data_IF_639889025449
#
_entry.id   IF_639889025449
#
_cell.length_a   1.000
_cell.length_b   1.000
_cell.length_c   1.000
_cell.angle_alpha   90.00
_cell.angle_beta   90.00
_cell.angle_gamma   90.00
#
_symmetry.space_group_name_H-M   'P 1'
#
loop_
_entity.id
_entity.type
_entity.pdbx_description
1 polymer ?
#
# COMPACT_ATOMS: atom_id res chain seq x y z
N UNK A 1 60.11 4.89 19.53
CA UNK A 1 58.68 5.85 20.05
C UNK A 1 57.37 4.98 20.14
N UNK A 2 56.85 4.49 20.84
CA UNK A 2 55.36 3.98 21.15
C UNK A 2 54.48 5.02 21.58
N UNK A 3 53.51 5.45 20.13
CA UNK A 3 52.37 6.32 20.74
C UNK A 3 50.79 6.03 20.95
N UNK A 4 50.57 5.77 22.23
CA UNK A 4 49.03 5.25 22.23
C UNK A 4 48.13 6.88 21.92
N UNK A 5 47.27 6.75 21.35
CA UNK A 5 46.07 7.47 21.51
C UNK A 5 44.61 6.36 22.05
N UNK A 6 44.07 7.01 22.90
CA UNK A 6 42.81 6.55 23.13
C UNK A 6 41.80 7.32 23.76
N UNK A 7 40.87 7.13 22.90
CA UNK A 7 39.51 8.28 23.32
C UNK A 7 38.92 7.53 25.15
N UNK A 8 39.06 8.30 25.96
CA UNK A 8 38.18 8.38 27.11
C UNK A 8 36.97 9.05 27.58
N UNK A 9 36.15 8.83 28.38
CA UNK A 9 35.15 9.93 28.66
C UNK A 9 35.21 10.07 30.52
N UNK A 10 35.72 11.21 30.68
CA UNK A 10 35.95 11.89 32.38
C UNK A 10 34.80 12.48 32.56
N UNK A 11 34.54 12.27 33.78
CA UNK A 11 33.76 13.23 34.71
C UNK A 11 34.40 14.25 35.16
N UNK A 12 34.38 15.53 35.12
CA UNK A 12 34.70 16.62 36.06
C UNK A 12 34.19 16.67 37.19
N UNK A 13 34.97 17.52 38.06
CA UNK A 13 34.47 17.75 39.38
C UNK A 13 33.01 18.45 39.82
N UNK A 14 32.60 19.19 38.58
CA UNK A 14 30.93 19.45 38.54
C UNK A 14 30.03 18.76 38.27
N UNK A 15 30.99 17.40 38.37
CA UNK A 15 29.94 16.09 37.67
C UNK A 15 29.21 16.15 36.19
N UNK A 16 29.89 17.11 35.28
CA UNK A 16 29.77 16.91 33.47
C UNK A 16 30.46 16.02 32.87
N UNK A 17 30.29 15.18 31.84
CA UNK A 17 30.64 14.36 31.46
C UNK A 17 31.67 15.11 29.81
N UNK A 18 33.30 15.13 30.13
CA UNK A 18 33.94 15.25 29.03
C UNK A 18 34.22 14.22 28.31
N UNK A 19 34.36 14.36 27.14
CA UNK A 19 35.15 13.13 26.36
C UNK A 19 36.25 13.63 25.96
N UNK A 20 37.44 13.06 26.06
CA UNK A 20 38.71 13.27 25.86
C UNK A 20 39.40 12.25 25.18
N UNK A 21 40.44 12.94 24.01
CA UNK A 21 41.70 12.13 23.37
C UNK A 21 42.61 12.12 24.09
N UNK A 22 43.52 10.72 25.13
CA UNK A 22 44.61 11.32 25.37
C UNK A 22 45.68 10.52 24.60
N UNK A 23 46.83 11.42 24.65
CA UNK A 23 47.67 10.62 23.97
C UNK A 23 48.87 10.96 24.84
N UNK A 24 49.78 9.67 25.05
CA UNK A 24 51.15 9.94 26.20
C UNK A 24 52.22 9.42 25.33
N UNK A 25 53.29 9.99 25.58
CA UNK A 25 54.96 10.00 25.03
C UNK A 25 55.54 9.96 26.00
N UNK A 26 56.62 8.68 26.00
CA UNK A 26 57.36 8.98 27.06
C UNK A 26 58.91 9.07 26.27
N UNK A 27 59.01 10.37 27.10
CA UNK A 27 60.85 10.72 26.48
C UNK A 27 61.42 10.62 27.56
N UNK A 28 63.01 9.48 27.17
CA UNK A 28 63.57 9.32 27.70
C UNK A 28 64.61 10.58 27.20
N UNK A 29 65.17 11.39 28.21
CA UNK A 29 66.27 12.16 28.57
C UNK A 29 66.79 12.00 29.89
N UNK A 30 68.14 12.08 30.59
CA UNK A 30 68.63 11.90 31.92
C UNK A 30 67.35 11.40 33.04
N UNK A 31 66.06 12.65 32.72
CA UNK A 31 65.11 11.51 33.66
C UNK A 31 63.93 11.07 32.78
N UNK A 32 63.66 10.04 33.12
CA UNK A 32 61.82 9.35 32.65
C UNK A 32 61.12 10.50 32.80
N UNK A 33 60.63 11.06 31.41
CA UNK A 33 59.37 12.13 31.62
C UNK A 33 58.24 11.31 30.71
N UNK A 34 57.14 11.79 31.35
CA UNK A 34 55.86 10.99 30.41
C UNK A 34 55.63 12.58 29.88
N UNK A 35 55.31 12.54 28.62
CA UNK A 35 54.33 13.81 28.42
C UNK A 35 52.44 13.24 27.98
N UNK A 36 52.10 13.81 28.35
CA UNK A 36 50.44 13.39 28.16
C UNK A 36 49.58 14.72 27.62
N UNK A 37 49.11 14.89 26.31
CA UNK A 37 48.54 15.54 25.89
C UNK A 37 46.74 14.78 25.98
N UNK A 38 46.65 16.00 26.76
CA UNK A 38 44.41 15.50 26.80
C UNK A 38 43.82 17.09 26.11
N UNK A 39 42.89 16.08 24.93
CA UNK A 39 42.31 17.28 24.32
C UNK A 39 40.85 16.88 24.36
N UNK A 40 40.32 18.14 24.39
CA UNK A 40 38.68 17.72 25.21
C UNK A 40 38.25 17.38 22.89
N UNK A 41 37.19 16.28 23.22
CA UNK A 41 36.55 15.82 21.61
C UNK A 41 35.11 15.86 21.91
N UNK A 42 34.33 16.64 23.37
CA UNK A 42 33.56 16.33 23.51
C UNK A 42 32.16 16.60 22.14
N UNK A 43 32.33 17.79 21.87
CA UNK A 43 32.02 18.84 20.49
C UNK A 43 31.79 17.79 19.35
N UNK A 44 33.00 17.66 19.00
CA UNK A 44 33.29 16.47 17.93
C UNK A 44 32.54 15.49 17.97
N UNK A 45 32.54 14.88 19.22
CA UNK A 45 31.99 13.41 19.59
C UNK A 45 30.09 13.20 19.25
N UNK A 46 29.68 14.62 19.92
CA UNK A 46 28.29 15.57 19.67
C UNK A 46 27.90 15.13 18.69
N UNK A 47 28.69 15.73 17.71
CA UNK A 47 28.45 16.11 16.21
C UNK A 47 28.35 15.32 15.29
N UNK A 48 29.47 14.52 15.45
CA UNK A 48 29.24 13.02 14.71
C UNK A 48 27.98 12.07 15.61
N UNK A 49 27.74 12.14 16.81
CA UNK A 49 26.73 11.18 16.89
C UNK A 49 25.29 11.90 16.79
N UNK A 50 25.19 13.29 16.22
CA UNK A 50 24.31 13.64 15.37
C UNK A 50 23.76 13.27 14.16
N UNK A 51 25.20 13.48 13.54
CA UNK A 51 25.12 13.53 12.29
C UNK A 51 24.53 11.71 11.80
N UNK A 52 25.19 10.61 12.58
CA UNK A 52 24.92 9.36 12.44
C UNK A 52 23.61 8.87 12.56
N UNK A 53 22.79 9.57 13.93
CA UNK A 53 21.51 9.03 14.24
C UNK A 53 20.77 9.84 13.19
N UNK A 54 20.96 11.26 12.87
CA UNK A 54 20.06 11.66 11.35
C UNK A 54 19.92 10.64 9.98
N UNK A 55 21.43 10.34 9.60
CA UNK A 55 21.83 9.37 8.85
C UNK A 55 20.90 8.15 9.22
N UNK A 56 20.85 7.30 10.49
CA UNK A 56 20.00 6.24 10.56
C UNK A 56 18.32 6.26 10.49
N UNK A 57 17.89 7.34 10.72
CA UNK A 57 16.33 7.82 10.82
C UNK A 57 16.38 8.18 9.21
N UNK A 58 16.92 8.41 8.21
CA UNK A 58 16.55 9.12 7.15
C UNK A 58 16.73 7.85 6.28
N UNK A 59 17.88 6.59 6.22
CA UNK A 59 17.64 5.59 6.06
C UNK A 59 16.95 4.41 6.32
N UNK A 60 16.22 4.66 7.63
CA UNK A 60 15.22 3.95 8.07
C UNK A 60 14.02 4.13 7.45
N UNK A 61 13.87 5.19 7.07
CA UNK A 61 12.78 5.62 6.32
C UNK A 61 12.59 5.52 4.87
N UNK A 62 13.73 5.86 4.24
CA UNK A 62 13.65 5.18 2.75
C UNK A 62 13.45 3.88 3.08
N UNK A 63 14.14 2.63 3.31
CA UNK A 63 13.95 1.17 3.47
C UNK A 63 12.67 0.82 4.18
N UNK A 64 11.36 1.56 4.63
CA UNK A 64 10.56 1.47 5.05
C UNK A 64 9.47 2.19 3.87
N UNK A 65 9.40 2.44 3.49
CA UNK A 65 8.87 3.09 2.30
C UNK A 65 8.11 2.36 1.62
N UNK A 66 6.76 2.69 1.58
CA UNK A 66 5.77 1.59 0.70
C UNK A 66 6.12 2.48 -0.73
N UNK A 67 6.57 3.40 -1.24
CA UNK A 67 6.87 4.43 -2.15
C UNK A 67 8.02 4.10 -2.96
N UNK A 68 8.54 3.53 -3.98
CA UNK A 68 9.33 4.22 -4.94
C UNK A 68 9.79 5.42 -5.13
N UNK A 69 11.28 5.64 -4.29
CA UNK A 69 11.49 7.30 -4.56
C UNK A 69 12.44 7.70 -5.42
N UNK A 70 12.47 8.26 -5.74
CA UNK A 70 13.99 8.76 -6.99
C UNK A 70 14.61 9.85 -7.01
N UNK A 71 15.39 10.83 -6.78
CA UNK A 71 16.12 11.81 -6.94
C UNK A 71 16.69 12.02 -8.25
N UNK A 72 16.53 12.98 -8.87
CA UNK A 72 16.79 13.25 -10.66
C UNK A 72 17.22 14.61 -10.22
N UNK A 73 18.21 14.95 -10.67
CA UNK A 73 18.98 16.13 -11.21
C UNK A 73 18.14 16.82 -12.60
N UNK A 74 17.31 18.05 -12.13
CA UNK A 74 17.14 18.88 -13.27
C UNK A 74 17.51 18.88 -14.52
N UNK A 75 18.80 19.46 -14.78
CA UNK A 75 19.77 20.14 -15.94
C UNK A 75 19.83 18.76 -17.00
N UNK A 76 19.60 17.63 -16.57
CA UNK A 76 19.95 16.43 -17.52
C UNK A 76 19.27 15.77 -16.71
N UNK A 77 18.46 15.11 -16.27
CA UNK A 77 17.19 14.16 -15.74
C UNK A 77 18.10 12.77 -14.95
N UNK A 78 19.10 13.11 -14.88
CA UNK A 78 19.79 12.08 -14.57
C UNK A 78 19.54 11.73 -13.23
N UNK A 79 18.87 10.30 -13.31
CA UNK A 79 19.03 10.14 -11.66
C UNK A 79 20.26 9.97 -10.50
N UNK A 80 19.91 10.32 -9.07
CA UNK A 80 21.21 10.68 -8.28
C UNK A 80 21.40 9.94 -7.35
N UNK A 81 19.62 9.39 -6.83
CA UNK A 81 19.69 8.09 -6.11
C UNK A 81 18.17 7.72 -6.43
N UNK A 82 18.13 6.53 -5.57
CA UNK A 82 17.32 5.56 -5.72
C UNK A 82 16.64 4.81 -3.90
N UNK A 83 15.72 5.14 -3.84
CA UNK A 83 15.59 3.97 -2.47
C UNK A 83 15.35 2.59 -3.27
N UNK A 84 15.24 1.71 -1.81
CA UNK A 84 14.78 0.02 -2.25
C UNK A 84 13.74 -0.53 -2.74
N UNK A 85 12.69 0.62 -2.45
CA UNK A 85 11.29 0.10 -3.17
C UNK A 85 11.00 0.32 -5.13
N UNK A 86 12.43 1.54 -5.07
CA UNK A 86 12.01 1.93 -6.69
C UNK A 86 13.03 1.01 -7.68
N UNK A 87 14.01 0.55 -6.81
CA UNK A 87 14.92 -0.56 -7.07
C UNK A 87 14.26 -1.68 -7.38
N UNK A 88 13.67 -2.15 -6.72
CA UNK A 88 12.22 -3.39 -6.87
C UNK A 88 11.45 -3.51 -7.66
N UNK A 89 10.97 -2.36 -8.12
CA UNK A 89 9.60 -1.93 -8.68
C UNK A 89 10.06 -2.04 -10.31
N UNK A 90 11.35 -1.08 -10.63
CA UNK A 90 12.38 -1.21 -11.45
C UNK A 90 12.64 -2.68 -12.17
N UNK A 91 13.14 -3.07 -11.17
CA UNK A 91 13.72 -4.83 -11.51
C UNK A 91 15.18 -4.01 -12.15
N UNK A 92 15.80 -3.58 -11.35
CA UNK A 92 17.31 -2.83 -12.23
C UNK A 92 17.91 -2.72 -10.85
N UNK A 93 19.74 -3.00 -10.64
CA UNK A 93 20.07 -3.10 -10.09
C UNK A 93 20.22 -1.31 -9.33
N UNK A 94 20.73 -0.59 -8.17
CA UNK A 94 20.88 0.67 -8.07
C UNK A 94 22.07 1.22 -8.87
N UNK A 95 23.09 0.63 -9.34
CA UNK A 95 24.61 0.64 -10.04
C UNK A 95 24.00 1.08 -11.50
N UNK A 96 23.12 -0.14 -11.82
CA UNK A 96 22.56 0.12 -12.98
C UNK A 96 21.54 1.56 -13.51
N UNK A 97 20.65 1.81 -12.12
CA UNK A 97 19.66 2.88 -12.10
C UNK A 97 20.49 4.31 -12.20
N UNK A 98 21.35 4.39 -11.32
CA UNK A 98 22.27 5.72 -10.50
C UNK A 98 23.00 6.20 -11.81
N UNK A 99 23.10 7.52 -12.09
CA UNK A 99 23.86 8.18 -13.28
C UNK A 99 23.65 7.99 -14.86
N UNK A 100 21.86 7.24 -14.74
CA UNK A 100 21.45 7.40 -16.27
C UNK A 100 20.41 7.99 -15.96
N UNK A 101 19.80 8.31 -17.52
CA UNK A 101 18.35 8.90 -17.31
C UNK A 101 17.29 8.56 -16.90
N UNK A 102 16.66 9.06 -16.32
CA UNK A 102 15.10 8.52 -15.99
C UNK A 102 14.04 7.84 -16.63
N UNK A 103 14.26 8.53 -17.97
CA UNK A 103 13.40 7.89 -19.60
C UNK A 103 13.56 6.61 -19.62
N UNK A 104 14.73 6.10 -19.42
CA UNK A 104 15.22 4.38 -19.58
C UNK A 104 14.55 3.70 -18.74
N UNK A 105 13.71 4.13 -17.68
CA UNK A 105 13.17 3.21 -16.62
C UNK A 105 12.03 4.05 -16.37
N UNK A 106 11.53 5.24 -16.08
CA UNK A 106 10.36 5.42 -15.53
C UNK A 106 9.16 6.17 -16.22
N UNK A 107 10.29 7.15 -17.05
CA UNK A 107 8.99 8.18 -17.45
C UNK A 107 8.86 8.07 -19.03
N UNK A 108 7.79 7.77 -20.21
CA UNK A 108 7.60 7.61 -21.43
C UNK A 108 7.64 8.66 -22.09
N UNK A 109 8.39 9.97 -21.70
CA UNK A 109 8.19 11.22 -22.09
C UNK A 109 9.15 11.34 -23.11
N UNK A 110 9.21 11.96 -24.32
CA UNK A 110 10.15 12.18 -25.44
C UNK A 110 11.13 13.20 -24.77
N UNK A 111 12.27 13.29 -25.76
CA UNK A 111 13.51 14.48 -25.24
C UNK A 111 12.21 15.30 -25.29
N UNK A 112 12.71 16.38 -24.66
CA UNK A 112 11.94 18.01 -24.49
C UNK A 112 10.53 18.04 -23.95
N UNK A 113 10.21 16.74 -23.69
CA UNK A 113 8.64 16.99 -23.38
C UNK A 113 8.45 16.26 -22.01
N UNK A 114 9.34 16.49 -20.70
CA UNK A 114 9.34 16.21 -19.72
C UNK A 114 8.36 17.09 -18.81
N UNK A 115 6.97 16.69 -18.48
CA UNK A 115 5.95 17.48 -18.18
C UNK A 115 6.49 18.68 -16.92
N UNK A 116 7.46 18.07 -16.24
CA UNK A 116 7.88 18.78 -15.07
C UNK A 116 8.64 20.15 -15.15
N UNK A 117 9.74 20.15 -16.27
CA UNK A 117 11.16 20.69 -16.99
C UNK A 117 10.55 21.38 -18.02
N UNK A 118 10.11 21.08 -18.89
CA UNK A 118 9.75 21.40 -19.99
C UNK A 118 8.34 22.59 -20.25
N UNK A 119 7.61 21.70 -19.39
CA UNK A 119 5.82 22.06 -19.39
C UNK A 119 5.75 22.51 -18.44
N UNK A 120 6.01 22.73 -17.45
CA UNK A 120 6.09 23.65 -15.70
C UNK A 120 4.63 22.94 -15.49
N UNK A 121 4.41 21.86 -15.58
CA UNK A 121 3.46 21.05 -15.43
C UNK A 121 3.57 20.37 -13.94
N UNK A 122 2.54 20.28 -12.67
CA UNK A 122 2.72 19.54 -11.67
C UNK A 122 2.06 18.32 -11.69
N UNK A 123 3.10 17.47 -11.70
CA UNK A 123 2.47 15.85 -11.62
C UNK A 123 2.55 15.61 -10.36
N UNK A 124 1.04 15.97 -9.93
CA UNK A 124 0.87 15.34 -8.55
C UNK A 124 -0.07 14.25 -8.94
N UNK A 125 -0.24 12.70 -8.40
CA UNK A 125 -0.81 11.55 -8.34
C UNK A 125 -1.89 11.32 -9.44
N UNK A 126 -0.80 11.21 -10.67
CA UNK A 126 -0.80 10.85 -12.12
C UNK A 126 -0.67 9.37 -12.11
N UNK A 127 -1.89 8.27 -12.50
CA UNK A 127 -1.65 6.77 -12.66
C UNK A 127 -1.26 6.78 -13.83
N UNK A 128 0.03 6.14 -14.31
CA UNK A 128 0.91 5.91 -15.58
C UNK A 128 1.31 4.43 -15.28
N UNK A 129 1.63 4.15 -16.56
CA UNK A 129 1.89 3.00 -16.94
C UNK A 129 3.21 3.01 -16.52
N UNK A 130 4.10 2.07 -16.56
CA UNK A 130 5.87 1.74 -16.05
C UNK A 130 6.25 0.11 -17.37
N UNK A 131 6.67 -0.09 -17.48
CA UNK A 131 7.65 -1.21 -18.35
C UNK A 131 8.64 -1.19 -17.45
N UNK A 132 8.35 -2.35 -16.14
CA UNK A 132 9.95 -2.80 -15.59
C UNK A 132 10.71 -3.93 -16.21
N UNK A 133 12.18 -4.15 -15.77
CA UNK A 133 13.09 -4.93 -16.56
C UNK A 133 12.87 -6.09 -17.28
N UNK A 134 11.64 -6.81 -16.53
CA UNK A 134 11.45 -7.94 -17.58
C UNK A 134 10.05 -7.99 -18.18
N UNK A 135 9.97 -6.76 -18.52
CA UNK A 135 8.89 -6.22 -19.52
C UNK A 135 7.41 -6.41 -19.49
N UNK A 136 6.96 -6.55 -18.30
CA UNK A 136 6.09 -6.39 -17.50
C UNK A 136 5.69 -4.68 -17.29
N UNK A 137 4.32 -4.53 -17.49
CA UNK A 137 3.62 -3.45 -17.25
C UNK A 137 2.72 -3.24 -16.12
N UNK A 138 3.65 -2.57 -15.47
CA UNK A 138 2.97 -2.06 -14.19
C UNK A 138 2.34 -1.18 -14.03
N UNK A 139 1.31 -1.02 -13.28
CA UNK A 139 -0.22 0.53 -13.07
C UNK A 139 1.07 1.13 -11.76
N UNK A 140 1.11 2.65 -12.15
CA UNK A 140 1.67 3.10 -11.22
C UNK A 140 1.06 4.74 -10.86
N UNK A 141 1.08 4.72 -9.35
CA UNK A 141 0.42 6.20 -9.37
C UNK A 141 2.10 6.98 -9.11
N UNK A 142 2.20 7.99 -9.79
CA UNK A 142 2.96 8.89 -9.49
C UNK A 142 3.13 10.28 -9.23
N UNK A 143 3.76 10.68 -8.37
CA UNK A 143 4.17 12.18 -8.34
C UNK A 143 5.21 12.69 -8.32
N UNK A 144 5.76 13.91 -8.88
CA UNK A 144 7.15 14.61 -9.14
C UNK A 144 7.05 16.10 -8.57
N UNK A 145 7.85 15.97 -8.15
CA UNK A 145 8.03 17.46 -6.94
C UNK A 145 9.38 18.19 -7.40
N UNK A 146 9.25 19.36 -7.52
CA UNK A 146 10.82 19.98 -7.70
C UNK A 146 11.58 20.73 -6.51
N UNK A 147 12.37 20.23 -6.15
CA UNK A 147 13.30 20.43 -4.91
C UNK A 147 14.78 21.42 -5.17
N UNK A 148 14.86 22.23 -4.68
CA UNK A 148 16.23 22.80 -4.17
C UNK A 148 17.39 22.21 -3.37
N UNK A 149 18.68 22.46 -3.46
CA UNK A 149 19.77 20.71 -2.32
C UNK A 149 21.03 21.91 -2.99
N UNK A 150 21.22 22.49 -2.38
CA UNK A 150 22.94 23.16 -2.16
C UNK A 150 22.53 24.32 -3.10
N UNK A 151 21.47 25.54 -3.60
CA UNK A 151 21.91 25.99 -4.84
C UNK A 151 21.09 25.01 -5.99
N UNK A 152 20.84 23.66 -6.33
CA UNK A 152 20.79 22.62 -7.10
C UNK A 152 19.53 22.23 -7.06
N UNK A 153 18.80 22.70 -8.68
CA UNK A 153 17.81 21.90 -9.17
C UNK A 153 17.58 20.36 -8.98
N UNK A 154 16.56 19.98 -8.34
CA UNK A 154 16.23 17.92 -8.20
C UNK A 154 15.11 18.17 -8.34
N UNK A 155 14.44 17.17 -9.02
CA UNK A 155 12.71 16.54 -8.62
C UNK A 155 13.07 15.06 -7.88
N UNK A 156 12.06 14.94 -7.14
CA UNK A 156 11.90 14.14 -6.24
C UNK A 156 10.59 13.67 -6.63
N UNK A 157 10.74 11.65 -7.79
CA UNK A 157 9.66 11.61 -7.80
C UNK A 157 9.40 10.49 -7.28
N UNK A 158 8.02 10.31 -6.46
CA UNK A 158 6.90 9.20 -6.04
C UNK A 158 6.64 8.61 -6.39
N UNK A 159 6.60 7.12 -6.41
CA UNK A 159 5.89 6.24 -7.24
C UNK A 159 5.46 5.11 -6.16
N UNK A 160 3.62 4.93 -6.46
CA UNK A 160 3.41 3.41 -5.48
C UNK A 160 2.64 2.57 -6.36
N UNK A 161 3.13 1.08 -6.70
CA UNK A 161 2.33 0.37 -7.43
C UNK A 161 1.34 -0.05 -7.09
N UNK A 162 -0.08 -0.15 -7.86
CA UNK A 162 -1.00 -0.53 -8.08
C UNK A 162 -1.71 -1.24 -8.30
N UNK A 163 -0.80 -2.45 -8.47
CA UNK A 163 -0.81 -3.81 -8.84
C UNK A 163 -1.65 -4.61 -8.38
N UNK A 164 -1.50 -4.96 -7.07
CA UNK A 164 -2.42 -5.44 -5.86
C UNK A 164 -3.68 -5.09 -5.66
N UNK A 165 -3.54 -3.85 -5.67
CA UNK A 165 -5.04 -2.63 -5.33
C UNK A 165 -5.72 -2.89 -6.46
N UNK A 166 -5.35 -3.18 -7.64
CA UNK A 166 -5.94 -3.04 -9.21
C UNK A 166 -6.70 -4.74 -9.20
N UNK A 167 -5.75 -5.63 -8.78
CA UNK A 167 -6.37 -7.07 -8.52
C UNK A 167 -7.26 -7.60 -7.47
N UNK A 168 -7.37 -6.80 -6.70
CA UNK A 168 -8.03 -6.88 -5.68
C UNK A 168 -9.18 -6.07 -5.98
N UNK A 169 -9.80 -5.34 -6.21
CA UNK A 169 -10.82 -4.31 -6.76
C UNK A 169 -11.27 -5.22 -8.47
N UNK A 170 -10.81 -6.18 -9.27
CA UNK A 170 -11.07 -6.84 -10.31
C UNK A 170 -11.93 -8.04 -9.66
N UNK A 171 -11.63 -8.64 -8.32
CA UNK A 171 -11.61 -10.08 -7.95
C UNK A 171 -12.77 -9.51 -7.40
N UNK A 172 -13.29 -8.20 -6.52
CA UNK A 172 -14.16 -7.91 -5.53
C UNK A 172 -15.47 -7.95 -6.67
N UNK A 173 -15.41 -7.17 -7.60
CA UNK A 173 -16.33 -6.64 -9.08
C UNK A 173 -16.53 -8.23 -9.22
N UNK A 174 -15.81 -9.17 -10.07
CA UNK A 174 -15.94 -10.03 -10.14
C UNK A 174 -17.01 -11.07 -9.05
N UNK A 175 -16.92 -11.09 -7.90
CA UNK A 175 -17.50 -11.79 -6.43
C UNK A 175 -18.74 -11.00 -6.48
N UNK A 176 -18.98 -9.79 -6.80
CA UNK A 176 -20.09 -9.10 -6.62
C UNK A 176 -21.52 -9.19 -7.85
N UNK A 177 -20.11 -9.34 -9.09
CA UNK A 177 -21.54 -9.59 -10.02
C UNK A 177 -21.74 -11.29 -10.47
N UNK A 178 -21.26 -12.27 -9.41
CA UNK A 178 -21.86 -13.63 -9.30
C UNK A 178 -22.55 -13.48 -8.29
N UNK A 179 -22.60 -12.95 -7.37
CA UNK A 179 -23.29 -13.00 -6.30
C UNK A 179 -24.77 -12.33 -7.14
N UNK A 180 -24.79 -11.05 -7.24
CA UNK A 180 -25.79 -10.36 -8.31
C UNK A 180 -26.40 -10.95 -9.33
N UNK A 181 -25.72 -12.17 -9.82
CA UNK A 181 -26.74 -13.10 -10.65
C UNK A 181 -27.39 -14.04 -9.85
N UNK A 182 -26.99 -14.73 -9.28
CA UNK A 182 -27.28 -16.00 -8.04
C UNK A 182 -28.64 -15.17 -7.21
N UNK A 183 -28.37 -14.24 -6.87
CA UNK A 183 -29.74 -13.42 -6.33
C UNK A 183 -30.88 -13.29 -7.43
N UNK A 184 -30.61 -12.71 -8.68
CA UNK A 184 -31.65 -12.56 -10.09
C UNK A 184 -32.03 -14.26 -9.85
N UNK A 185 -31.67 -15.13 -9.69
CA UNK A 185 -31.73 -16.48 -10.40
C UNK A 185 -32.82 -17.62 -9.50
N UNK A 186 -32.19 -16.78 -8.02
CA UNK A 186 -33.30 -17.19 -6.86
C UNK A 186 -34.14 -16.45 -7.21
N UNK A 187 -34.83 -15.26 -7.10
CA UNK A 187 -35.61 -14.70 -7.32
C UNK A 187 -36.72 -14.71 -8.85
N UNK A 188 -35.73 -14.98 -9.46
CA UNK A 188 -36.53 -15.38 -11.04
C UNK A 188 -37.36 -16.86 -10.56
N UNK A 189 -36.51 -17.76 -9.83
CA UNK A 189 -37.13 -19.07 -9.36
C UNK A 189 -37.90 -19.11 -8.21
N UNK A 190 -37.87 -18.34 -7.28
CA UNK A 190 -39.09 -17.77 -6.19
C UNK A 190 -40.08 -17.91 -6.78
N UNK A 191 -40.32 -16.91 -7.76
CA UNK A 191 -41.25 -15.89 -8.49
C UNK A 191 -42.07 -17.02 -9.57
N UNK A 192 -41.41 -17.58 -10.07
CA UNK A 192 -41.76 -18.85 -10.97
C UNK A 192 -42.48 -19.99 -10.21
N UNK A 193 -41.57 -20.41 -9.35
CA UNK A 193 -42.34 -21.53 -8.48
C UNK A 193 -43.42 -21.50 -8.03
N UNK A 194 -43.84 -19.76 -6.89
CA UNK A 194 -44.99 -19.66 -6.83
C UNK A 194 -46.12 -19.46 -7.58
N UNK A 195 -46.03 -18.94 -9.04
CA UNK A 195 -46.89 -18.58 -9.90
C UNK A 195 -47.47 -20.38 -10.50
N UNK A 196 -46.27 -20.68 -10.54
CA UNK A 196 -46.84 -22.32 -10.55
C UNK A 196 -47.60 -23.17 -9.64
N UNK A 197 -46.83 -22.97 -8.47
CA UNK A 197 -47.79 -23.41 -6.85
C UNK A 197 -49.02 -23.29 -7.25
N UNK A 198 -49.42 -21.75 -7.47
CA UNK A 198 -50.63 -21.24 -6.76
C UNK A 198 -51.31 -21.79 -8.17
N UNK A 199 -51.07 -21.62 -9.36
CA UNK A 199 -52.19 -22.14 -10.21
C UNK A 199 -52.95 -23.81 -9.97
N UNK A 200 -52.38 -24.98 -9.18
CA UNK A 200 -53.43 -25.99 -9.01
C UNK A 200 -53.79 -25.87 -7.71
N UNK A 201 -53.08 -25.16 -6.82
CA UNK A 201 -53.73 -25.03 -5.34
C UNK A 201 -55.03 -24.17 -5.36
N UNK A 202 -55.02 -23.00 -5.88
CA UNK A 202 -56.59 -22.12 -6.52
C UNK A 202 -57.44 -23.37 -7.28
N UNK A 203 -57.04 -24.31 -8.08
CA UNK A 203 -57.98 -25.20 -8.66
C UNK A 203 -58.60 -26.18 -7.27
N UNK A 204 -57.67 -26.63 -6.69
CA UNK A 204 -58.16 -27.06 -5.52
C UNK A 204 -59.06 -26.94 -4.34
N UNK A 205 -58.55 -25.23 -3.89
CA UNK A 205 -59.50 -24.51 -3.51
C UNK A 205 -60.79 -24.29 -4.24
N UNK A 206 -60.83 -24.22 -5.32
CA UNK A 206 -62.28 -23.97 -5.77
C UNK A 206 -63.01 -24.91 -6.09
N UNK A 207 -62.57 -26.66 -6.17
CA UNK A 207 -63.31 -27.61 -6.15
C UNK A 207 -63.45 -28.17 -4.32
N UNK A 208 -63.05 -27.85 -3.56
CA UNK A 208 -63.06 -27.54 -2.25
C UNK A 208 -64.46 -26.92 -1.70
N UNK A 209 -64.15 -25.58 -2.25
CA UNK A 209 -65.50 -24.56 -1.92
C UNK A 209 -66.69 -25.20 -2.66
N UNK A 210 -66.60 -25.95 -4.15
CA UNK A 210 -67.79 -26.12 -4.75
C UNK A 210 -68.41 -27.33 -3.91
N UNK A 211 -67.77 -28.58 -3.59
CA UNK A 211 -67.99 -29.49 -2.65
C UNK A 211 -68.54 -28.77 -1.24
N UNK A 212 -68.03 -28.06 -0.71
CA UNK A 212 -68.80 -27.28 0.60
C UNK A 212 -69.94 -26.76 0.61
N UNK A 213 -70.52 -25.97 -0.88
CA UNK A 213 -71.85 -25.95 -1.43
C UNK A 213 -72.73 -26.71 -1.53
N UNK A 214 -72.38 -28.26 -1.63
CA UNK A 214 -73.39 -29.17 -1.60
C UNK A 214 -73.75 -29.25 -3.03
N UNK A 215 -73.41 -28.63 -4.41
CA UNK A 215 -73.82 -28.84 -5.47
C UNK A 215 -73.49 -30.00 -6.07
N UNK A 216 -72.88 -30.83 -5.70
CA UNK A 216 -73.18 -32.20 -6.09
C UNK A 216 -73.52 -33.30 -5.21
N UNK A 217 -74.32 -33.37 -4.33
CA UNK A 217 -74.56 -33.75 -3.44
C UNK A 217 -74.22 -33.70 -1.67
N UNK A 218 -74.76 -34.35 -0.50
CA UNK A 218 -74.49 -34.32 0.57
C UNK A 218 -73.16 -35.08 0.93
N UNK A 219 -71.87 -34.26 1.42
CA UNK A 219 -70.84 -34.70 2.08
C UNK A 219 -70.55 -35.38 3.70
N UNK A 220 -70.45 -36.59 3.71
CA UNK A 220 -70.27 -37.19 4.88
C UNK A 220 -69.56 -37.06 6.34
N UNK A 221 -69.55 -36.77 7.02
CA UNK A 221 -68.47 -36.08 8.12
C UNK A 221 -66.73 -36.46 8.05
N UNK A 222 -66.36 -37.39 7.38
CA UNK A 222 -65.00 -37.50 6.75
C UNK A 222 -64.77 -36.57 5.73
N UNK A 223 -65.42 -36.45 4.75
CA UNK A 223 -65.23 -35.61 3.46
C UNK A 223 -65.45 -34.16 4.14
N UNK A 224 -66.41 -33.63 4.99
CA UNK A 224 -66.49 -32.34 5.40
C UNK A 224 -65.13 -31.98 5.83
N UNK A 225 -64.82 -32.74 6.76
CA UNK A 225 -63.21 -32.70 7.67
C UNK A 225 -62.41 -32.57 6.98
N UNK A 226 -61.81 -33.11 5.82
CA UNK A 226 -61.09 -33.04 4.61
C UNK A 226 -61.27 -31.57 3.72
N UNK A 227 -62.48 -31.41 3.44
CA UNK A 227 -62.43 -30.18 2.54
C UNK A 227 -62.07 -29.02 3.70
N UNK A 228 -62.98 -28.80 4.80
CA UNK A 228 -62.64 -27.70 5.77
C UNK A 228 -60.76 -27.31 6.43
N UNK A 229 -59.96 -28.53 6.40
CA UNK A 229 -58.54 -28.36 6.55
C UNK A 229 -57.95 -28.02 4.97
N UNK A 230 -58.50 -28.23 4.08
CA UNK A 230 -58.16 -27.64 2.82
C UNK A 230 -58.31 -26.36 2.89
N UNK A 231 -59.25 -25.54 3.28
CA UNK A 231 -59.40 -24.11 3.14
C UNK A 231 -58.95 -23.65 4.29
N UNK A 232 -58.74 -24.49 5.11
CA UNK A 232 -58.06 -23.21 6.82
C UNK A 232 -56.95 -23.38 6.09
N UNK A 233 -55.71 -24.45 5.97
CA UNK A 233 -54.41 -23.99 5.41
C UNK A 233 -54.60 -22.48 4.05
N UNK A 234 -55.56 -22.52 3.11
CA UNK A 234 -55.21 -21.08 2.49
C UNK A 234 -54.92 -20.11 2.97
N UNK A 235 -56.07 -19.78 4.46
CA UNK A 235 -55.84 -18.40 5.27
C UNK A 235 -54.20 -18.14 5.88
N UNK A 236 -53.18 -19.34 5.83
CA UNK A 236 -52.17 -18.99 6.16
C UNK A 236 -51.57 -18.67 5.02
N UNK A 237 -51.75 -19.06 3.98
CA UNK A 237 -50.74 -18.58 2.34
C UNK A 237 -50.51 -17.40 1.95
N UNK A 238 -51.61 -16.62 2.41
CA UNK A 238 -52.18 -15.09 1.88
C UNK A 238 -50.80 -14.11 2.80
N UNK A 239 -50.65 -14.37 3.62
CA UNK A 239 -49.64 -13.16 4.64
C UNK A 239 -48.35 -13.86 4.26
N UNK A 240 -47.70 -14.22 3.52
CA UNK A 240 -45.49 -13.99 3.17
C UNK A 240 -45.83 -13.71 1.77
#
# INVERSE_FOLDING_TARGET
>A
MRRRSKGQTVRQSDNSILDVEVSSLAIRDQRKTLLIIVRDITLRKVSERLVQKEREILSALLEKSLCGILLIEASGHKIVDVNPIAIKTIGRSKEEIVGNICRQFICPAEVGKCPISDLGLNVDKSEKMIINAQKEIISILKSVVPVTIEDKDYFVECFIDLSERKRTEENLLRAKLEAEAANRTKSEFLTNMSHELRTPLNSIIGFSDILLEKVFGDLNGKQLKYVNNILSAENISLDL
#
